data_IF_463929907048
#
_entry.id   IF_463929907048
#
_cell.length_a   1.000
_cell.length_b   1.000
_cell.length_c   1.000
_cell.angle_alpha   90.00
_cell.angle_beta   90.00
_cell.angle_gamma   90.00
#
_symmetry.space_group_name_H-M   'P 1'
#
loop_
_entity.id
_entity.type
_entity.pdbx_description
1 polymer ?
#
# COMPACT_ATOMS: atom_id res chain seq x y z
N UNK A 1 5.10 -21.97 -12.35
CA UNK A 1 5.73 -22.53 -11.06
C UNK A 1 4.31 -22.64 -9.91
N UNK A 2 4.01 -23.52 -9.77
CA UNK A 2 3.32 -24.43 -8.67
C UNK A 2 3.88 -24.00 -6.73
N UNK A 3 3.23 -23.58 -6.20
CA UNK A 3 4.08 -22.78 -4.84
C UNK A 3 3.37 -24.12 -4.31
N UNK A 4 5.08 -24.92 -3.91
CA UNK A 4 5.28 -25.62 -2.81
C UNK A 4 5.43 -25.38 -1.32
N UNK A 5 5.03 -26.22 -0.23
CA UNK A 5 4.70 -25.57 0.65
C UNK A 5 5.60 -24.52 1.25
N UNK A 6 7.14 -24.83 1.08
CA UNK A 6 8.77 -24.34 1.77
C UNK A 6 8.46 -22.54 0.90
N UNK A 7 7.54 -22.78 -0.35
CA UNK A 7 7.32 -21.51 -1.16
C UNK A 7 6.39 -20.54 -0.38
N UNK A 8 5.42 -21.35 0.18
CA UNK A 8 4.59 -20.72 0.84
C UNK A 8 4.45 -20.47 2.15
N UNK A 9 5.56 -21.28 2.73
CA UNK A 9 5.85 -20.66 4.13
C UNK A 9 7.39 -19.30 4.34
N UNK A 10 8.11 -19.22 3.07
CA UNK A 10 8.86 -18.24 2.74
C UNK A 10 8.24 -17.32 2.55
N UNK A 11 7.40 -17.66 1.72
CA UNK A 11 6.45 -15.83 1.16
C UNK A 11 5.74 -15.66 2.43
N UNK A 12 5.42 -16.14 3.38
CA UNK A 12 4.66 -16.08 4.80
C UNK A 12 5.77 -15.44 5.32
N UNK A 13 6.97 -15.81 5.73
CA UNK A 13 7.89 -15.54 6.78
C UNK A 13 8.58 -13.86 6.37
N UNK A 14 8.23 -13.62 4.70
CA UNK A 14 9.39 -12.73 4.50
C UNK A 14 8.18 -11.13 4.21
N UNK A 15 7.14 -11.46 4.52
CA UNK A 15 5.88 -10.53 4.45
C UNK A 15 5.56 -10.10 6.03
N UNK A 16 5.90 -11.04 7.20
CA UNK A 16 5.32 -10.60 8.58
C UNK A 16 6.65 -10.73 8.92
N UNK A 17 7.76 -10.84 8.90
CA UNK A 17 9.07 -11.01 9.80
C UNK A 17 10.39 -10.65 9.36
N UNK A 18 10.86 -10.39 8.19
CA UNK A 18 11.89 -10.24 7.41
C UNK A 18 13.22 -9.59 8.90
N UNK A 19 13.67 -10.76 8.83
CA UNK A 19 14.98 -10.37 9.66
C UNK A 19 15.71 -9.16 9.02
N UNK A 20 16.10 -8.10 10.13
CA UNK A 20 16.64 -7.01 9.74
C UNK A 20 18.53 -7.12 10.53
N UNK A 21 19.05 -8.17 9.49
CA UNK A 21 20.32 -8.54 10.63
C UNK A 21 21.41 -8.66 9.01
N UNK A 22 22.42 -9.05 9.99
CA UNK A 22 23.63 -9.01 8.20
C UNK A 22 23.90 -10.25 7.55
N UNK A 23 22.99 -11.33 8.25
CA UNK A 23 22.42 -11.97 7.08
C UNK A 23 21.14 -12.71 7.04
N UNK A 24 20.02 -11.89 6.77
CA UNK A 24 18.90 -12.19 6.75
C UNK A 24 18.22 -13.55 6.21
N UNK A 25 18.84 -13.99 5.10
CA UNK A 25 18.50 -15.40 3.90
C UNK A 25 19.14 -16.75 4.88
N UNK A 26 20.29 -16.92 5.84
CA UNK A 26 20.40 -17.39 6.57
C UNK A 26 19.60 -17.81 7.78
N UNK A 27 19.12 -16.68 8.16
CA UNK A 27 18.16 -16.84 9.67
C UNK A 27 16.70 -17.76 8.94
N UNK A 28 16.32 -17.15 7.98
CA UNK A 28 15.78 -17.75 7.14
C UNK A 28 15.50 -19.11 7.00
N UNK A 29 16.73 -19.53 6.35
CA UNK A 29 16.94 -20.67 6.40
C UNK A 29 17.21 -21.78 7.06
N UNK A 30 17.43 -20.84 8.54
CA UNK A 30 17.27 -21.77 9.71
C UNK A 30 15.65 -22.14 10.09
N UNK A 31 14.59 -20.81 10.35
CA UNK A 31 13.61 -21.26 10.81
C UNK A 31 12.64 -22.23 9.22
N UNK A 32 13.49 -22.29 8.23
CA UNK A 32 12.46 -23.44 7.54
C UNK A 32 13.38 -24.64 6.91
N UNK A 33 14.29 -24.71 7.61
CA UNK A 33 15.32 -25.88 7.95
C UNK A 33 15.97 -26.57 6.26
N UNK A 34 16.66 -24.99 5.80
CA UNK A 34 16.94 -25.61 4.46
C UNK A 34 18.20 -24.30 4.36
N UNK A 35 19.53 -24.47 3.40
CA UNK A 35 20.88 -23.74 3.49
C UNK A 35 19.66 -22.48 3.06
N UNK A 36 20.77 -21.69 3.35
CA UNK A 36 20.58 -20.17 2.91
C UNK A 36 21.07 -19.83 1.32
N UNK A 37 21.98 -20.71 0.48
CA UNK A 37 21.75 -20.53 -0.84
C UNK A 37 20.00 -21.58 -1.82
N UNK A 38 19.52 -21.99 -1.13
CA UNK A 38 18.39 -22.48 -1.62
C UNK A 38 17.69 -21.71 -1.16
N UNK A 39 17.29 -20.71 0.07
CA UNK A 39 16.85 -19.60 0.15
C UNK A 39 16.89 -18.34 -1.02
N UNK A 40 18.01 -18.16 -1.34
CA UNK A 40 18.04 -17.12 -2.50
C UNK A 40 17.86 -17.71 -3.42
N UNK A 41 18.09 -18.50 -3.63
CA UNK A 41 17.04 -19.50 -5.22
C UNK A 41 15.85 -19.50 -5.33
N UNK A 42 15.56 -19.94 -4.50
CA UNK A 42 13.75 -19.96 -4.46
C UNK A 42 13.25 -18.53 -4.50
N UNK A 43 14.09 -17.48 -3.65
CA UNK A 43 13.62 -15.71 -3.66
C UNK A 43 13.86 -15.71 -5.44
N UNK A 44 15.05 -15.73 -5.86
CA UNK A 44 15.03 -15.47 -7.53
C UNK A 44 14.11 -16.14 -8.24
N UNK A 45 13.80 -17.25 -8.28
CA UNK A 45 12.60 -17.92 -8.88
C UNK A 45 10.94 -16.60 -8.65
N UNK A 46 10.87 -16.87 -7.42
CA UNK A 46 9.77 -16.01 -6.82
C UNK A 46 9.79 -14.74 -7.52
N UNK A 47 10.54 -14.07 -7.44
CA UNK A 47 10.99 -12.71 -7.80
C UNK A 47 10.44 -12.57 -9.91
N UNK A 48 11.21 -13.85 -10.55
CA UNK A 48 11.32 -13.80 -11.89
C UNK A 48 9.96 -14.41 -12.46
N UNK A 49 9.50 -15.21 -11.64
CA UNK A 49 7.80 -15.42 -11.88
C UNK A 49 6.88 -14.61 -11.20
N UNK A 50 7.12 -13.50 -10.81
CA UNK A 50 6.32 -12.14 -10.65
C UNK A 50 5.63 -12.65 -9.06
N UNK A 51 5.85 -13.68 -8.42
CA UNK A 51 5.40 -14.25 -7.05
C UNK A 51 5.22 -12.93 -6.06
N UNK A 52 6.91 -12.64 -6.02
CA UNK A 52 7.26 -11.20 -4.98
C UNK A 52 7.65 -10.29 -6.24
N UNK A 53 7.11 -8.65 -5.60
CA UNK A 53 7.20 -7.70 -6.26
C UNK A 53 8.03 -7.17 -5.84
N UNK A 54 9.04 -6.87 -4.62
CA UNK A 54 9.45 -6.28 -3.68
C UNK A 54 9.85 -6.88 -2.49
N UNK A 55 11.20 -6.66 -1.97
CA UNK A 55 11.61 -7.00 -0.80
C UNK A 55 12.46 -5.81 0.20
N UNK A 56 11.70 -5.38 1.05
CA UNK A 56 12.55 -3.87 1.38
C UNK A 56 11.68 -3.08 2.55
N UNK A 57 11.68 -2.07 2.69
CA UNK A 57 11.19 -0.85 3.26
C UNK A 57 10.06 -0.70 2.93
N UNK A 58 8.63 -0.40 3.76
CA UNK A 58 7.21 -0.05 3.86
C UNK A 58 7.65 1.13 4.37
N UNK A 59 7.81 2.16 3.69
CA UNK A 59 8.14 3.58 4.17
C UNK A 59 6.84 4.70 3.99
N UNK A 60 6.31 5.35 5.37
CA UNK A 60 5.28 6.14 5.76
C UNK A 60 5.41 6.96 5.16
N UNK A 61 4.60 7.37 4.05
CA UNK A 61 5.33 8.80 2.92
C UNK A 61 4.63 10.22 3.58
N UNK A 62 3.63 9.97 4.45
CA UNK A 62 3.39 11.07 5.49
C UNK A 62 4.88 11.48 6.72
N UNK A 63 5.01 10.67 6.94
CA UNK A 63 6.59 10.84 8.01
C UNK A 63 7.84 11.33 7.60
N UNK A 64 7.34 11.10 6.12
CA UNK A 64 8.72 12.30 5.31
C UNK A 64 8.24 13.40 5.04
N UNK A 65 6.84 13.74 5.44
CA UNK A 65 6.80 15.40 5.03
C UNK A 65 5.77 15.23 3.79
N UNK A 66 5.39 14.33 3.22
CA UNK A 66 4.34 14.29 2.17
C UNK A 66 3.07 14.29 1.79
N UNK A 67 2.57 15.07 1.37
CA UNK A 67 1.12 15.33 1.42
C UNK A 67 -0.01 14.10 0.34
N UNK A 68 -0.64 13.37 0.47
CA UNK A 68 -1.32 12.61 -0.32
C UNK A 68 -2.66 12.47 -0.29
N UNK A 69 -3.17 12.26 -1.40
CA UNK A 69 -4.63 12.05 -1.78
C UNK A 69 -5.15 10.75 -2.60
N UNK A 70 -6.16 9.98 -2.45
CA UNK A 70 -6.86 9.49 -3.40
C UNK A 70 -7.95 10.47 -4.63
N UNK A 71 -7.72 10.30 -5.67
CA UNK A 71 -8.33 11.27 -6.54
C UNK A 71 -8.88 10.30 -7.47
N UNK A 72 -10.16 10.98 -7.41
CA UNK A 72 -10.86 10.60 -8.67
C UNK A 72 -11.43 11.22 -9.76
N UNK A 73 -11.34 11.14 -11.04
CA UNK A 73 -11.84 11.79 -12.09
C UNK A 73 -13.05 11.28 -13.11
N UNK A 74 -14.05 12.02 -13.68
CA UNK A 74 -15.19 11.20 -14.60
C UNK A 74 -14.30 11.68 -15.77
N UNK A 75 -14.28 10.95 -16.70
CA UNK A 75 -13.71 11.03 -18.30
C UNK A 75 -14.72 10.30 -18.34
N UNK A 76 -14.41 10.87 -19.84
CA UNK A 76 -15.43 10.24 -21.05
C UNK A 76 -14.58 9.14 -21.70
N UNK A 77 -15.04 7.88 -21.89
CA UNK A 77 -14.51 6.36 -22.14
C UNK A 77 -13.40 6.50 -23.27
N UNK A 78 -14.02 7.20 -24.16
CA UNK A 78 -13.23 7.26 -25.57
C UNK A 78 -11.03 8.30 -24.79
N UNK A 79 -11.89 8.97 -24.22
CA UNK A 79 -10.56 9.92 -23.37
C UNK A 79 -9.79 8.94 -22.20
N UNK A 80 -10.37 7.87 -22.01
CA UNK A 80 -9.41 7.65 -20.26
C UNK A 80 -8.42 6.94 -20.11
N UNK A 81 -8.28 5.95 -21.91
CA UNK A 81 -6.56 6.39 -21.59
C UNK A 81 -5.37 6.99 -21.98
N UNK A 82 -5.96 8.19 -23.17
CA UNK A 82 -5.35 9.24 -22.82
C UNK A 82 -4.93 10.39 -21.49
N UNK A 83 -5.86 10.13 -20.94
CA UNK A 83 -5.95 10.80 -19.36
C UNK A 83 -5.25 10.60 -18.58
N UNK A 84 -5.21 9.04 -18.62
CA UNK A 84 -4.18 8.38 -17.62
C UNK A 84 -2.94 7.93 -18.16
N UNK A 85 -2.42 8.36 -19.40
CA UNK A 85 -1.23 8.55 -19.55
C UNK A 85 -0.36 10.34 -18.79
N UNK A 86 -1.54 11.10 -19.07
CA UNK A 86 -0.90 12.49 -18.61
C UNK A 86 -1.21 12.11 -17.05
N UNK A 87 -1.97 11.77 -15.79
CA UNK A 87 -1.81 10.91 -14.80
C UNK A 87 -0.72 10.43 -14.10
N UNK A 88 -0.23 9.83 -15.19
CA UNK A 88 1.34 8.61 -15.30
C UNK A 88 2.13 9.37 -15.22
N UNK A 89 2.18 10.27 -15.92
CA UNK A 89 3.34 11.34 -16.10
C UNK A 89 4.00 11.71 -14.70
N UNK A 90 2.95 12.18 -14.10
CA UNK A 90 3.44 13.02 -12.68
C UNK A 90 4.12 11.83 -11.88
N UNK A 91 4.97 12.25 -11.53
CA UNK A 91 6.18 11.43 -10.48
C UNK A 91 5.75 10.65 -9.00
N UNK A 92 4.76 11.82 -8.57
CA UNK A 92 4.04 11.08 -7.09
C UNK A 92 2.65 10.15 -7.05
N UNK A 93 2.14 10.12 -8.74
CA UNK A 93 1.29 9.00 -8.87
C UNK A 93 1.96 7.38 -8.99
N UNK A 94 1.27 6.76 -7.76
CA UNK A 94 1.81 5.21 -7.47
C UNK A 94 0.85 4.79 -8.35
N UNK A 95 -0.48 4.38 -7.97
CA UNK A 95 -1.55 3.52 -8.57
C UNK A 95 -2.33 4.59 -9.56
N UNK A 96 -2.47 3.83 -10.39
CA UNK A 96 -3.96 4.49 -11.35
C UNK A 96 -4.72 3.39 -12.03
N UNK A 97 -5.79 3.56 -11.68
CA UNK A 97 -7.04 2.59 -12.17
C UNK A 97 -8.04 3.32 -13.05
N UNK A 98 -8.75 2.50 -14.26
CA UNK A 98 -9.97 2.46 -14.31
C UNK A 98 -10.78 1.64 -13.64
N UNK A 99 -12.28 1.78 -13.20
CA UNK A 99 -13.15 1.73 -11.99
C UNK A 99 -14.19 1.63 -13.09
N UNK A 100 -15.26 1.24 -12.76
CA UNK A 100 -16.76 1.22 -13.33
C UNK A 100 -17.72 1.64 -12.14
N UNK A 101 -17.36 2.90 -12.38
CA UNK A 101 -18.27 4.08 -11.60
C UNK A 101 -18.38 5.50 -12.42
N UNK A 102 -19.29 6.16 -12.07
CA UNK A 102 -19.39 7.81 -13.13
C UNK A 102 -17.51 8.17 -13.07
N UNK A 103 -17.22 8.13 -11.78
CA UNK A 103 -15.88 8.50 -11.65
C UNK A 103 -14.92 7.25 -11.49
N UNK A 104 -14.55 7.39 -12.86
CA UNK A 104 -13.87 5.91 -13.65
C UNK A 104 -11.92 6.08 -13.44
N UNK A 105 -11.83 7.11 -13.20
CA UNK A 105 -10.21 6.95 -13.05
C UNK A 105 -10.02 7.38 -11.76
N UNK A 106 -9.26 6.31 -10.77
CA UNK A 106 -9.05 6.61 -9.87
C UNK A 106 -7.38 6.24 -9.48
N UNK A 107 -6.80 7.33 -8.52
CA UNK A 107 -5.22 7.00 -8.98
C UNK A 107 -5.04 7.59 -6.99
N UNK A 108 -3.71 7.17 -6.83
CA UNK A 108 -3.27 7.78 -5.93
C UNK A 108 -1.77 8.51 -6.02
N UNK A 109 -2.11 10.05 -5.45
CA UNK A 109 -1.04 10.73 -5.93
C UNK A 109 -0.32 11.18 -4.19
N UNK A 110 1.14 11.86 -4.22
CA UNK A 110 1.62 12.31 -3.50
C UNK A 110 2.47 13.33 -3.89
N UNK A 111 2.81 14.57 -3.09
CA UNK A 111 3.81 15.21 -3.53
C UNK A 111 4.80 16.30 -2.17
N UNK A 112 5.91 16.70 -2.42
CA UNK A 112 6.47 17.11 -1.30
C UNK A 112 6.25 17.97 -0.53
N UNK A 113 5.82 18.60 0.90
CA UNK A 113 5.39 19.64 1.67
C UNK A 113 5.44 21.02 0.94
N UNK A 114 6.11 20.88 0.19
CA UNK A 114 6.52 22.26 -0.29
C UNK A 114 5.97 22.81 -1.87
N UNK A 115 5.10 21.66 -2.19
CA UNK A 115 4.67 21.48 -3.70
C UNK A 115 2.93 21.20 -2.94
N UNK A 116 2.46 22.00 -3.29
CA UNK A 116 0.75 22.38 -3.23
C UNK A 116 -0.13 20.94 -3.80
N UNK A 117 -0.35 20.35 -3.32
CA UNK A 117 -1.27 18.83 -3.84
C UNK A 117 -2.76 19.13 -4.72
N UNK A 118 -3.44 20.28 -4.06
CA UNK A 118 -4.88 20.63 -4.70
C UNK A 118 -3.75 21.36 -5.97
N UNK A 119 -3.04 22.17 -6.02
CA UNK A 119 -2.72 23.11 -7.51
C UNK A 119 -2.20 21.84 -8.43
N UNK A 120 -1.65 20.73 -7.87
CA UNK A 120 -0.87 19.47 -8.73
C UNK A 120 -2.31 18.91 -9.20
N UNK A 121 -2.99 18.14 -8.60
CA UNK A 121 -4.20 17.67 -8.92
C UNK A 121 -5.32 18.74 -9.91
N UNK A 122 -5.21 19.88 -9.79
CA UNK A 122 -5.71 20.91 -10.70
C UNK A 122 -5.18 21.03 -11.58
N UNK A 123 -4.09 20.79 -11.63
CA UNK A 123 -3.52 21.12 -13.40
C UNK A 123 -3.74 19.12 -13.68
N UNK A 124 -3.58 18.16 -13.17
CA UNK A 124 -3.88 16.95 -13.86
C UNK A 124 -5.60 17.13 -14.31
N UNK A 125 -6.14 17.95 -13.40
CA UNK A 125 -7.86 17.57 -14.22
C UNK A 125 -7.95 18.54 -15.22
N UNK A 126 -7.24 19.65 -15.53
CA UNK A 126 -7.24 20.30 -16.72
C UNK A 126 -6.61 19.65 -17.86
N UNK A 127 -5.73 18.85 -17.63
CA UNK A 127 -4.48 18.81 -18.79
C UNK A 127 -5.71 17.14 -19.77
N UNK A 128 -5.96 16.28 -18.24
CA UNK A 128 -6.80 14.88 -18.69
C UNK A 128 -7.74 15.45 -19.22
N UNK A 129 -8.79 16.33 -19.17
CA UNK A 129 -9.94 16.81 -19.98
C UNK A 129 -10.65 15.85 -18.95
N UNK A 130 -10.88 15.92 -17.86
CA UNK A 130 -11.53 15.27 -16.70
C UNK A 130 -12.98 16.47 -16.76
N UNK A 131 -14.35 16.19 -16.36
CA UNK A 131 -15.31 17.06 -16.04
C UNK A 131 -15.81 17.11 -14.88
N UNK A 132 -15.02 16.10 -14.03
CA UNK A 132 -15.79 16.20 -12.79
C UNK A 132 -14.15 16.18 -11.75
N UNK A 133 -14.01 16.27 -10.70
CA UNK A 133 -12.55 15.45 -9.73
C UNK A 133 -13.79 15.51 -8.37
N UNK A 134 -12.73 14.78 -7.74
CA UNK A 134 -13.07 14.33 -5.83
C UNK A 134 -11.57 14.42 -5.56
N UNK A 135 -11.11 15.10 -4.67
CA UNK A 135 -9.90 14.88 -3.89
C UNK A 135 -10.35 14.58 -2.52
N UNK A 136 -9.43 13.42 -2.45
CA UNK A 136 -10.08 12.89 -1.42
C UNK A 136 -8.43 12.25 -0.60
N UNK A 137 -8.59 13.28 0.79
CA UNK A 137 -7.36 13.15 1.58
C UNK A 137 -7.84 12.10 2.58
N UNK A 138 -7.01 11.24 3.30
CA UNK A 138 -7.35 10.45 4.42
C UNK A 138 -7.14 11.47 5.54
N UNK A 139 -8.42 10.87 6.55
CA UNK A 139 -8.55 11.82 7.45
C UNK A 139 -8.44 11.07 9.02
N UNK A 140 -8.67 9.88 8.42
CA UNK A 140 -8.14 8.54 9.61
C UNK A 140 -8.05 7.23 8.95
N UNK A 141 -6.80 6.47 9.68
CA UNK A 141 -6.41 5.39 8.80
C UNK A 141 -7.05 4.19 10.43
N UNK A 142 -7.55 3.00 9.87
CA UNK A 142 -8.16 2.09 10.56
C UNK A 142 -7.29 1.24 10.05
N UNK A 143 -6.88 0.59 9.26
CA UNK A 143 -6.64 -0.58 8.78
C UNK A 143 -5.14 -0.06 7.21
N UNK A 144 -3.76 -0.43 7.45
CA UNK A 144 -2.97 -0.26 5.95
C UNK A 144 -2.18 -2.15 6.32
N UNK A 145 -2.15 -2.70 5.59
CA UNK A 145 -1.36 -3.75 5.85
C UNK A 145 -2.00 -5.00 4.84
N UNK A 146 -0.59 -5.12 3.41
CA UNK A 146 -1.36 -6.49 2.78
C UNK A 146 0.00 -7.20 3.67
N UNK A 147 -0.63 -8.32 4.67
CA UNK A 147 -0.28 -9.83 4.56
C UNK A 147 -1.38 -10.25 4.27
N UNK A 148 -1.43 -11.33 3.21
CA UNK A 148 -2.08 -12.24 2.37
C UNK A 148 -1.31 -13.51 2.50
N UNK A 149 -1.78 -14.41 3.32
CA UNK A 149 -1.90 -15.28 3.58
C UNK A 149 -1.82 -16.85 1.90
N UNK A 150 -0.05 -17.22 2.33
CA UNK A 150 0.01 -17.55 0.91
C UNK A 150 -0.55 -19.38 0.69
N UNK A 151 -1.29 -19.80 1.82
CA UNK A 151 -1.34 -21.34 1.85
C UNK A 151 -2.88 -21.61 0.99
N UNK A 152 -2.78 -22.35 0.27
CA UNK A 152 -3.37 -23.19 -0.36
C UNK A 152 -4.74 -23.95 0.27
N UNK A 153 -4.67 -24.18 1.38
CA UNK A 153 -5.48 -24.98 2.28
C UNK A 153 -6.65 -24.37 2.39
N UNK A 154 -7.61 -25.05 0.98
CA UNK A 154 -8.97 -24.22 1.30
C UNK A 154 -9.49 -24.30 2.27
N UNK A 155 -9.38 -24.67 3.65
CA UNK A 155 -10.52 -24.47 4.85
C UNK A 155 -10.74 -23.94 5.36
N UNK A 156 -11.77 -22.96 5.97
CA UNK A 156 -12.44 -22.08 6.56
C UNK A 156 -12.92 -20.79 5.56
N UNK A 157 -13.70 -20.66 5.11
CA UNK A 157 -14.40 -19.33 5.42
C UNK A 157 -14.23 -18.49 6.07
N UNK A 158 -13.16 -17.60 6.37
CA UNK A 158 -13.24 -16.54 7.30
C UNK A 158 -14.69 -16.00 7.82
N UNK A 159 -15.25 -16.95 9.04
CA UNK A 159 -16.19 -16.67 10.03
C UNK A 159 -16.17 -14.91 10.05
N UNK A 160 -17.12 -13.91 10.62
CA UNK A 160 -16.95 -12.75 11.18
C UNK A 160 -16.54 -12.99 12.69
N UNK A 161 -15.52 -12.73 13.47
CA UNK A 161 -15.14 -12.35 14.61
C UNK A 161 -16.22 -12.18 15.49
N UNK A 162 -16.77 -13.38 16.21
CA UNK A 162 -17.45 -13.83 17.51
C UNK A 162 -16.95 -13.12 18.35
N UNK A 163 -18.07 -12.03 19.22
CA UNK A 163 -17.24 -11.41 20.21
C UNK A 163 -16.66 -13.07 21.33
N UNK A 164 -15.20 -12.62 21.57
CA UNK A 164 -14.14 -13.41 22.45
C UNK A 164 -13.03 -14.39 21.95
N UNK A 165 -12.52 -14.07 20.55
CA UNK A 165 -11.37 -14.42 19.97
C UNK A 165 -10.66 -13.95 20.01
N UNK A 166 -10.13 -13.06 21.05
CA UNK A 166 -8.42 -12.77 21.08
C UNK A 166 -7.45 -13.09 21.01
N UNK A 167 -7.35 -14.76 20.15
CA UNK A 167 -6.41 -15.60 19.83
C UNK A 167 -5.82 -15.37 18.06
N UNK A 168 -4.72 -14.93 18.43
CA UNK A 168 -3.54 -15.55 17.06
C UNK A 168 -3.95 -13.55 15.99
N UNK A 169 -3.94 -12.27 16.27
CA UNK A 169 -3.53 -11.59 15.87
C UNK A 169 -2.74 -10.98 15.36
N UNK A 170 -1.86 -11.81 14.55
CA UNK A 170 -0.33 -11.65 13.72
C UNK A 170 -0.43 -9.81 14.17
N UNK A 171 0.40 -9.50 14.94
CA UNK A 171 0.81 -7.87 15.64
C UNK A 171 1.09 -7.14 14.48
N UNK A 172 0.28 -6.87 13.40
CA UNK A 172 0.65 -6.31 12.51
C UNK A 172 0.15 -4.62 13.48
N UNK A 173 1.08 -3.61 13.51
CA UNK A 173 0.90 -3.06 14.53
C UNK A 173 -0.57 -1.56 14.44
N UNK A 174 -1.65 -2.20 15.17
CA UNK A 174 -2.55 -1.25 15.69
C UNK A 174 -1.80 -0.01 16.26
N UNK A 175 -0.85 0.63 15.93
CA UNK A 175 -0.18 1.98 16.00
C UNK A 175 -0.84 2.76 15.09
N UNK A 176 -1.88 3.83 15.40
CA UNK A 176 -2.42 4.76 15.54
C UNK A 176 -1.30 5.49 14.82
N UNK A 177 -1.25 5.94 13.69
CA UNK A 177 0.17 6.58 13.14
C UNK A 177 -0.73 7.90 12.52
N UNK A 178 -0.06 9.48 13.00
CA UNK A 178 -0.60 10.70 13.33
C UNK A 178 -1.04 10.93 11.64
N UNK A 179 -1.55 11.37 10.80
CA UNK A 179 -2.02 11.52 9.44
C UNK A 179 -2.05 13.36 9.40
N UNK A 180 -1.87 13.49 10.49
CA UNK A 180 -1.70 15.32 10.90
C UNK A 180 0.22 15.53 10.93
N UNK A 181 0.23 17.22 10.54
CA UNK A 181 1.65 17.76 10.26
C UNK A 181 2.63 18.52 11.64
N UNK A 182 1.20 18.14 12.65
CA UNK A 182 1.85 19.82 13.18
C UNK A 182 2.92 19.24 14.24
N UNK A 183 3.47 17.96 14.32
CA UNK A 183 4.79 17.74 15.20
C UNK A 183 5.98 17.14 14.47
N UNK A 184 5.95 17.38 13.15
CA UNK A 184 7.05 16.57 12.32
C UNK A 184 8.56 17.03 12.49
N UNK A 185 9.54 16.20 13.46
CA UNK A 185 10.59 16.04 13.53
C UNK A 185 11.29 15.95 11.85
N UNK A 186 11.94 17.15 11.52
CA UNK A 186 12.68 17.33 9.77
C UNK A 186 13.57 15.64 10.61
N UNK A 187 13.60 14.84 9.58
CA UNK A 187 14.19 13.88 9.06
C UNK A 187 15.62 14.01 9.11
N UNK A 188 16.76 13.79 10.16
CA UNK A 188 18.35 13.82 9.92
C UNK A 188 19.05 13.59 8.52
N UNK A 189 20.02 14.81 8.00
CA UNK A 189 20.10 14.28 6.80
C UNK A 189 21.00 13.13 6.89
N UNK A 190 21.49 11.73 8.09
CA UNK A 190 21.84 9.97 7.81
C UNK A 190 20.82 9.43 7.61
N UNK A 191 19.44 9.74 7.95
CA UNK A 191 18.50 8.70 7.93
C UNK A 191 17.88 9.11 6.82
N UNK A 192 17.55 10.38 5.85
CA UNK A 192 17.37 10.55 4.16
C UNK A 192 18.25 9.63 3.42
N UNK A 193 19.84 9.48 3.80
CA UNK A 193 20.77 8.64 2.99
C UNK A 193 20.28 7.38 3.04
N UNK A 194 19.94 6.87 4.31
CA UNK A 194 19.41 5.06 4.86
C UNK A 194 18.22 5.27 4.12
N UNK A 195 17.16 6.04 3.77
CA UNK A 195 15.79 5.86 3.41
C UNK A 195 15.84 5.67 1.76
N UNK A 196 16.96 6.56 1.66
CA UNK A 196 17.31 6.70 0.18
C UNK A 196 17.79 5.32 -0.80
N UNK A 197 18.79 4.41 -0.06
CA UNK A 197 19.03 3.20 -0.39
C UNK A 197 18.14 2.29 0.11
N UNK A 198 16.95 2.61 0.89
CA UNK A 198 15.85 1.48 0.91
C UNK A 198 14.68 1.71 0.34
N UNK A 199 15.14 2.42 -0.85
CA UNK A 199 13.73 2.79 -1.67
C UNK A 199 13.39 1.60 -2.96
N UNK A 200 14.93 0.89 -2.94
CA UNK A 200 14.69 0.09 -3.81
C UNK A 200 14.90 -1.35 -3.05
N UNK A 201 14.50 -2.26 -3.68
CA UNK A 201 14.41 -3.89 -3.25
C UNK A 201 15.89 -4.32 -2.97
N UNK A 202 15.76 -5.22 -1.41
CA UNK A 202 17.60 -5.14 -0.98
C UNK A 202 17.52 -6.43 -1.90
N UNK A 203 19.33 -6.42 -2.33
CA UNK A 203 19.49 -7.37 -3.24
C UNK A 203 19.39 -8.87 -2.28
N UNK A 204 19.64 -9.78 -3.28
CA UNK A 204 19.30 -11.10 -3.01
C UNK A 204 21.16 -11.90 -2.97
N UNK A 205 21.55 -11.75 -2.19
CA UNK A 205 22.64 -12.13 -1.31
C UNK A 205 23.21 -12.56 0.11
N UNK A 206 24.11 -13.41 0.47
CA UNK A 206 23.89 -13.33 1.99
C UNK A 206 24.48 -11.98 2.64
N UNK A 207 25.14 -10.53 2.59
CA UNK A 207 25.04 -9.55 3.00
C UNK A 207 24.77 -8.22 2.44
N UNK A 208 23.09 -8.26 2.32
CA UNK A 208 22.48 -7.22 1.21
C UNK A 208 22.52 -6.08 1.78
N UNK A 209 22.67 -6.10 3.38
CA UNK A 209 22.54 -4.03 3.31
C UNK A 209 24.49 -4.35 3.20
N UNK A 210 25.69 -4.68 2.80
CA UNK A 210 27.22 -4.17 2.79
C UNK A 210 26.95 -2.98 2.19
N UNK A 211 26.92 -2.81 0.76
CA UNK A 211 26.70 -1.49 0.14
C UNK A 211 26.17 -0.48 0.47
N UNK A 212 24.46 -0.56 1.03
CA UNK A 212 23.67 -0.29 1.01
C UNK A 212 24.41 0.65 2.14
N UNK A 213 24.76 0.23 3.13
CA UNK A 213 25.68 0.86 4.49
C UNK A 213 26.62 1.61 3.98
N UNK A 214 27.81 0.81 3.23
CA UNK A 214 28.46 2.06 2.62
C UNK A 214 28.14 3.00 1.62
N UNK A 215 27.64 3.05 1.03
CA UNK A 215 26.92 4.19 0.13
C UNK A 215 26.22 5.55 1.24
N UNK A 216 26.13 4.68 2.38
CA UNK A 216 26.17 6.14 3.38
C UNK A 216 27.19 6.48 4.64
N UNK A 217 28.03 5.80 4.31
CA UNK A 217 29.23 6.31 4.98
C UNK A 217 29.06 5.30 6.43
N UNK A 218 28.14 4.29 6.61
CA UNK A 218 28.12 3.70 7.73
C UNK A 218 29.01 1.99 7.51
N UNK A 219 28.56 1.36 8.63
CA UNK A 219 28.98 0.18 8.85
C UNK A 219 27.76 -0.67 8.52
N UNK A 220 27.58 -2.32 8.42
CA UNK A 220 26.02 -3.12 8.36
C UNK A 220 25.80 -2.65 9.70
N UNK A 221 26.31 -2.86 10.74
CA UNK A 221 25.75 -2.98 12.15
C UNK A 221 24.72 -1.70 12.58
N UNK A 222 25.87 0.02 12.47
CA UNK A 222 25.15 0.97 12.24
C UNK A 222 23.85 1.09 11.53
N UNK A 223 24.34 1.29 10.05
CA UNK A 223 23.51 0.56 9.05
C UNK A 223 21.65 0.41 9.62
N UNK A 224 21.87 -0.59 9.66
CA UNK A 224 20.91 -1.74 10.26
C UNK A 224 20.11 -0.88 11.44
N UNK A 225 21.29 -0.36 12.66
CA UNK A 225 20.45 0.25 13.79
C UNK A 225 19.94 1.47 13.56
N UNK A 226 20.20 1.90 12.46
CA UNK A 226 19.20 3.52 11.69
C UNK A 226 18.27 2.87 11.33
N UNK A 227 17.98 1.60 10.83
CA UNK A 227 16.50 0.90 9.82
C UNK A 227 15.59 0.94 11.16
N UNK A 228 16.26 -0.06 12.21
CA UNK A 228 14.85 -0.10 13.67
C UNK A 228 14.83 1.46 14.09
N UNK A 229 15.62 2.47 14.03
CA UNK A 229 15.14 3.48 14.88
C UNK A 229 14.04 3.99 14.05
N UNK A 230 14.31 3.91 12.64
CA UNK A 230 13.16 4.11 11.74
C UNK A 230 12.22 3.30 11.31
N UNK A 231 11.95 2.30 11.80
CA UNK A 231 10.72 1.49 12.27
C UNK A 231 10.25 2.18 13.50
N UNK A 232 10.70 2.09 14.63
CA UNK A 232 10.35 2.36 16.26
C UNK A 232 9.75 3.72 16.26
N UNK A 233 10.20 4.63 15.14
CA UNK A 233 9.55 5.94 14.97
C UNK A 233 8.48 5.68 14.32
N UNK A 234 8.05 4.79 13.02
CA UNK A 234 6.91 4.28 12.31
C UNK A 234 7.36 5.06 11.13
N UNK A 235 8.40 5.51 10.92
CA UNK A 235 9.24 6.35 9.80
C UNK A 235 8.96 5.26 8.52
N UNK A 236 9.44 4.11 8.77
CA UNK A 236 9.22 2.16 8.42
C UNK A 236 8.16 1.60 9.27
N UNK A 237 7.16 1.69 8.07
CA UNK A 237 5.93 0.89 9.24
C UNK A 237 6.03 -0.51 8.72
N UNK A 238 7.03 -1.04 8.41
CA UNK A 238 7.28 -2.50 7.98
C UNK A 238 8.55 -2.63 7.13
N UNK A 239 8.84 -3.99 7.35
CA UNK A 239 10.58 -4.20 6.34
C UNK A 239 9.80 -5.61 6.23
N UNK A 240 9.69 -6.07 4.61
CA UNK A 240 9.58 -7.03 4.19
C UNK A 240 9.19 -6.85 2.54
N UNK A 241 8.71 -8.64 2.06
CA UNK A 241 8.23 -8.44 0.99
C UNK A 241 6.74 -8.10 0.49
N UNK A 242 6.58 -7.60 -0.50
CA UNK A 242 5.82 -7.11 -1.16
C UNK A 242 4.77 -8.46 -2.48
N UNK A 243 4.28 -9.41 -2.19
CA UNK A 243 3.48 -10.13 -2.75
C UNK A 243 2.29 -9.56 -3.87
N UNK A 244 2.79 -10.24 -5.08
CA UNK A 244 1.49 -10.59 -6.20
C UNK A 244 0.51 -10.99 -5.67
N UNK A 245 -0.15 -10.20 -5.56
CA UNK A 245 -1.90 -10.77 -4.76
C UNK A 245 -2.72 -11.82 -5.23
N UNK A 246 -2.47 -11.27 -7.14
CA UNK A 246 -2.90 -12.04 -8.10
C UNK A 246 -2.56 -13.19 -8.33
N UNK A 247 -0.97 -13.46 -8.17
CA UNK A 247 -0.38 -14.84 -8.37
C UNK A 247 -0.64 -15.88 -7.11
N UNK A 248 -0.69 -15.31 -5.93
CA UNK A 248 -0.75 -15.76 -4.77
C UNK A 248 -2.41 -16.41 -4.15
N UNK A 249 -3.13 -15.96 -5.53
CA UNK A 249 -4.71 -16.69 -5.83
C UNK A 249 -5.53 -15.48 -5.22
N UNK A 250 -5.27 -14.14 -4.73
CA UNK A 250 -6.07 -13.07 -4.64
C UNK A 250 -6.56 -12.32 -6.13
N UNK A 251 -7.27 -12.84 -6.43
CA UNK A 251 -7.53 -12.24 -8.27
C UNK A 251 -8.41 -11.10 -8.38
N UNK A 252 -9.74 -11.14 -7.15
CA UNK A 252 -10.24 -10.05 -6.89
C UNK A 252 -10.27 -8.89 -5.74
N UNK A 253 -9.97 -7.55 -6.55
CA UNK A 253 -9.29 -6.45 -5.85
C UNK A 253 -10.34 -5.29 -5.85
N UNK A 254 -11.54 -5.05 -4.92
CA UNK A 254 -12.52 -4.18 -4.95
C UNK A 254 -12.40 -3.13 -3.84
N UNK A 255 -12.39 -1.91 -4.14
CA UNK A 255 -12.63 -0.75 -3.17
C UNK A 255 -14.17 -0.81 -2.82
N UNK A 256 -14.40 -0.98 -1.99
CA UNK A 256 -16.04 -0.72 -1.17
C UNK A 256 -15.83 0.70 -0.57
N UNK A 257 -16.74 1.64 -0.89
CA UNK A 257 -16.73 3.16 -0.21
C UNK A 257 -18.62 2.82 0.24
N UNK A 258 -18.39 3.11 1.47
CA UNK A 258 -19.42 3.15 2.35
C UNK A 258 -20.32 4.83 2.79
N UNK A 259 -21.58 4.62 2.73
CA UNK A 259 -21.80 6.17 3.17
C UNK A 259 -22.13 5.44 4.82
N UNK A 260 -21.15 6.85 5.77
CA UNK A 260 -21.65 5.85 7.13
C UNK A 260 -22.35 7.48 7.66
N UNK A 261 -23.45 7.59 9.18
CA UNK A 261 -23.60 8.68 9.55
C UNK A 261 -22.40 9.00 10.31
N UNK A 262 -22.29 10.25 10.72
CA UNK A 262 -20.83 10.96 11.32
C UNK A 262 -20.54 9.90 12.92
N UNK A 263 -21.32 10.18 13.36
CA UNK A 263 -21.53 9.55 14.76
C UNK A 263 -21.03 8.09 14.78
N UNK A 264 -21.06 7.28 13.80
CA UNK A 264 -20.86 6.27 13.64
C UNK A 264 -19.33 5.58 12.78
N UNK A 265 -19.20 6.46 12.23
CA UNK A 265 -18.20 6.01 11.18
C UNK A 265 -16.64 5.81 11.90
N UNK A 266 -16.24 6.20 12.91
CA UNK A 266 -15.38 4.91 13.80
C UNK A 266 -15.53 3.81 14.44
N UNK A 267 -16.53 3.84 14.61
CA UNK A 267 -17.26 2.33 14.79
C UNK A 267 -17.01 0.94 14.31
N UNK A 268 -18.06 1.77 13.10
CA UNK A 268 -17.68 0.73 11.53
C UNK A 268 -16.64 0.80 10.69
N UNK A 269 -15.65 2.19 10.93
CA UNK A 269 -14.62 2.14 10.95
C UNK A 269 -13.69 0.56 11.21
N UNK A 270 -13.10 0.46 12.42
CA UNK A 270 -12.82 -0.72 13.02
C UNK A 270 -12.95 -1.59 12.96
N UNK A 271 -14.58 -2.06 12.68
CA UNK A 271 -15.14 -3.53 12.19
C UNK A 271 -14.95 -3.75 11.11
N UNK A 272 -15.13 -2.93 10.45
CA UNK A 272 -14.71 -3.32 9.26
C UNK A 272 -13.27 -3.60 9.12
N UNK A 273 -12.28 -2.58 9.33
CA UNK A 273 -10.86 -3.00 9.49
C UNK A 273 -10.86 -4.61 10.01
N UNK A 274 -11.71 -4.92 10.71
CA UNK A 274 -11.18 -6.41 11.64
C UNK A 274 -11.32 -7.17 10.28
N UNK A 275 -11.64 -7.40 9.45
CA UNK A 275 -11.72 -8.55 8.40
C UNK A 275 -10.50 -8.88 7.70
N UNK A 276 -9.96 -9.98 7.85
CA UNK A 276 -8.62 -10.38 7.34
C UNK A 276 -8.70 -9.81 5.75
N UNK A 277 -9.69 -10.11 5.53
CA UNK A 277 -9.99 -9.65 3.39
C UNK A 277 -9.74 -8.33 3.20
N UNK A 278 -9.83 -7.59 4.10
CA UNK A 278 -9.54 -5.86 4.39
C UNK A 278 -8.18 -5.87 4.50
N UNK A 279 -7.53 -5.03 3.39
CA UNK A 279 -6.37 -4.84 3.37
C UNK A 279 -6.21 -3.56 3.89
N UNK A 280 -7.17 -2.46 3.47
CA UNK A 280 -6.83 -1.21 3.54
C UNK A 280 -8.07 -0.55 4.60
N UNK A 281 -8.35 0.81 5.17
CA UNK A 281 -9.44 0.94 5.33
C UNK A 281 -9.16 2.45 6.20
N UNK A 282 -10.26 3.33 5.29
CA UNK A 282 -9.58 4.50 5.80
C UNK A 282 -10.87 5.87 5.95
N UNK A 283 -10.69 6.68 6.70
CA UNK A 283 -11.96 7.90 6.70
C UNK A 283 -11.77 8.63 5.57
N UNK A 284 -12.13 9.37 4.80
CA UNK A 284 -11.92 10.51 3.95
C UNK A 284 -13.35 11.38 3.77
N UNK A 285 -13.27 12.34 3.58
CA UNK A 285 -14.35 13.53 3.49
C UNK A 285 -15.51 13.09 2.21
N UNK A 286 -16.02 13.44 2.57
CA UNK A 286 -17.30 13.49 2.14
C UNK A 286 -17.18 14.71 0.93
N UNK A 287 -17.97 14.35 -0.50
CA UNK A 287 -17.89 15.70 -1.54
C UNK A 287 -19.41 16.16 -1.85
N UNK A 288 -19.72 16.85 -2.31
CA UNK A 288 -20.86 16.82 -2.84
C UNK A 288 -21.49 15.90 -4.41
N UNK A 289 -22.21 15.34 -4.09
CA UNK A 289 -22.82 14.44 -4.70
C UNK A 289 -21.90 12.90 -4.51
N UNK A 290 -20.54 12.76 -3.58
CA UNK A 290 -20.28 12.04 -3.11
C UNK A 290 -20.11 11.63 -1.52
N UNK A 291 -21.62 11.43 -1.39
CA UNK A 291 -21.61 10.88 0.29
C UNK A 291 -21.03 9.60 1.06
N UNK A 292 -19.53 9.09 0.37
CA UNK A 292 -19.26 8.00 1.25
C UNK A 292 -18.01 8.46 1.87
N UNK A 293 -18.06 8.59 2.93
CA UNK A 293 -17.16 8.74 4.28
C UNK A 293 -16.29 7.31 5.00
N UNK A 294 -16.77 6.14 4.49
CA UNK A 294 -15.43 5.44 4.54
C UNK A 294 -14.79 4.48 3.14
N UNK A 295 -13.71 3.98 3.26
CA UNK A 295 -13.30 3.49 1.89
C UNK A 295 -12.35 2.07 2.32
N UNK A 296 -12.58 0.87 2.07
CA UNK A 296 -12.38 -0.54 2.37
C UNK A 296 -11.60 -0.78 0.88
N UNK A 297 -10.45 -1.81 1.30
CA UNK A 297 -9.98 -2.40 -0.09
C UNK A 297 -9.89 -3.91 0.25
N UNK A 298 -10.83 -4.69 -0.51
CA UNK A 298 -10.88 -5.90 -0.19
C UNK A 298 -10.20 -7.10 -1.38
N UNK A 299 -9.62 -7.89 -0.20
CA UNK A 299 -8.72 -8.79 -1.68
C UNK A 299 -9.53 -10.22 -1.32
N UNK A 300 -10.19 -10.61 -2.11
CA UNK A 300 -10.45 -12.03 -2.08
C UNK A 300 -10.07 -13.10 -3.41
N UNK A 301 -10.23 -14.08 -3.05
CA UNK A 301 -10.32 -15.05 -4.28
C UNK A 301 -11.67 -15.54 -5.47
N UNK A 302 -12.66 -14.93 -4.51
CA UNK A 302 -13.60 -15.18 -6.06
C UNK A 302 -14.75 -14.21 -5.36
N UNK A 303 -15.38 -13.80 -6.87
CA UNK A 303 -16.36 -12.85 -6.32
C UNK A 303 -17.60 -13.06 -5.64
N UNK A 304 -17.76 -14.28 -5.29
CA UNK A 304 -19.07 -15.03 -4.14
C UNK A 304 -18.23 -14.87 -2.64
N UNK A 305 -17.01 -14.98 -3.03
CA UNK A 305 -16.10 -14.33 -1.62
C UNK A 305 -16.28 -12.86 -1.23
N UNK A 306 -16.24 -12.03 -2.10
CA UNK A 306 -16.43 -10.68 -1.81
C UNK A 306 -17.64 -10.13 -1.49
N UNK A 307 -18.51 -10.96 -2.22
CA UNK A 307 -20.47 -10.56 -1.95
C UNK A 307 -20.71 -10.87 -0.63
N UNK A 308 -19.90 -12.09 -0.38
CA UNK A 308 -20.47 -12.54 1.08
C UNK A 308 -19.57 -12.02 2.05
N UNK A 309 -18.77 -11.33 2.29
CA UNK A 309 -18.22 -10.51 3.29
C UNK A 309 -19.08 -8.52 3.29
N UNK A 310 -18.66 -8.81 1.84
CA UNK A 310 -19.82 -6.98 1.97
C UNK A 310 -20.98 -7.63 3.11
N UNK A 311 -21.65 -8.44 2.18
CA UNK A 311 -23.49 -8.59 2.76
C UNK A 311 -23.06 -8.70 4.64
N UNK A 312 -21.79 -9.50 5.10
CA UNK A 312 -21.55 -9.22 6.69
C UNK A 312 -21.16 -8.40 7.28
N UNK A 313 -20.08 -7.67 6.27
CA UNK A 313 -20.33 -6.19 6.79
C UNK A 313 -21.03 -5.30 6.60
N UNK A 314 -22.36 -5.30 5.82
CA UNK A 314 -23.78 -4.53 5.67
C UNK A 314 -24.38 -5.05 6.92
N UNK A 315 -24.81 -6.51 7.31
CA UNK A 315 -25.55 -7.09 8.79
C UNK A 315 -24.64 -6.39 9.52
N UNK A 316 -24.03 -6.32 9.82
CA UNK A 316 -22.43 -6.01 11.05
C UNK A 316 -22.68 -4.36 11.28
N UNK A 317 -22.78 -3.97 10.23
CA UNK A 317 -22.80 -2.04 10.30
C UNK A 317 -24.62 -1.34 10.46
N UNK A 318 -24.82 -2.59 9.64
CA UNK A 318 -26.61 -1.63 9.07
C UNK A 318 -26.25 -0.30 8.44
N UNK A 319 -24.89 -0.91 7.54
CA UNK A 319 -24.78 0.13 6.32
C UNK A 319 -25.39 -0.43 4.96
N UNK A 320 -26.27 0.06 4.72
CA UNK A 320 -27.07 -0.20 3.18
C UNK A 320 -26.83 0.81 2.12
N UNK A 321 -26.41 1.63 2.09
CA UNK A 321 -25.64 2.62 0.78
C UNK A 321 -24.23 2.17 0.77
N UNK A 322 -23.78 1.60 -0.16
CA UNK A 322 -22.28 1.73 -0.45
C UNK A 322 -22.14 1.01 -2.11
N UNK A 323 -20.93 1.51 -2.65
CA UNK A 323 -20.69 1.21 -4.15
C UNK A 323 -19.63 0.09 -4.02
N UNK A 324 -19.60 -0.75 -5.25
CA UNK A 324 -18.72 -1.89 -5.59
C UNK A 324 -17.29 -0.90 -6.28
N UNK A 325 -16.42 -0.94 -5.92
CA UNK A 325 -15.47 0.10 -7.36
C UNK A 325 -14.77 -0.88 -7.72
N UNK A 326 -14.85 -1.82 -8.99
CA UNK A 326 -14.53 -3.21 -9.75
C UNK A 326 -12.69 -2.45 -10.54
N UNK A 327 -11.93 -2.95 -10.29
CA UNK A 327 -10.94 -2.61 -11.16
C UNK A 327 -11.08 -3.05 -12.92
N UNK A 328 -11.26 -1.99 -13.52
CA UNK A 328 -11.45 -3.14 -15.13
C UNK A 328 -10.09 -2.52 -15.76
N UNK A 329 -9.13 -1.97 -15.42
CA UNK A 329 -7.60 -1.60 -16.05
C UNK A 329 -6.79 -0.96 -15.11
N UNK A 330 -5.61 -1.75 -14.74
CA UNK A 330 -4.61 -0.87 -14.51
C UNK A 330 -3.60 -0.03 -15.28
N UNK A 331 -3.19 1.12 -15.60
CA UNK A 331 -2.58 2.06 -15.29
C UNK A 331 -1.12 2.32 -15.38
N UNK A 332 -1.28 1.83 -14.01
CA UNK A 332 0.12 2.04 -12.94
C UNK A 332 -0.14 1.79 -11.84
N UNK A 333 1.43 0.80 -11.46
CA UNK A 333 1.56 0.51 -10.29
C UNK A 333 2.77 0.53 -9.76
N UNK A 334 3.28 1.71 -9.29
CA UNK A 334 4.79 2.03 -9.11
C UNK A 334 4.83 2.38 -7.66
N UNK A 335 6.04 1.98 -7.50
CA UNK A 335 6.63 2.41 -5.63
C UNK A 335 6.74 4.13 -6.32
N UNK A 336 6.50 4.79 -5.39
CA UNK A 336 6.84 6.11 -5.15
C UNK A 336 8.68 6.79 -4.81
N UNK A 337 9.28 7.00 -6.10
CA UNK A 337 10.81 7.32 -5.74
C UNK A 337 10.84 8.99 -4.82
N UNK A 338 11.00 8.92 -3.51
CA UNK A 338 11.30 9.72 -2.44
C UNK A 338 12.55 10.55 -2.75
N UNK A 339 12.77 12.19 -2.84
CA UNK A 339 14.11 12.93 -2.57
C UNK A 339 14.05 12.72 -4.31
N UNK A 340 13.31 12.77 -4.99
CA UNK A 340 13.42 12.83 -6.12
C UNK A 340 13.24 14.61 -6.90
N UNK A 341 14.28 15.32 -7.62
CA UNK A 341 14.03 16.41 -8.44
C UNK A 341 12.82 16.57 -9.09
N UNK A 342 12.45 15.07 -9.36
CA UNK A 342 11.30 14.86 -10.39
C UNK A 342 10.17 15.61 -10.74
N UNK A 343 9.62 15.48 -9.51
CA UNK A 343 8.82 16.57 -8.46
C UNK A 343 8.73 17.95 -8.73
N UNK A 344 9.35 18.63 -8.67
CA UNK A 344 9.94 20.34 -9.27
C UNK A 344 10.01 20.19 -10.71
N UNK A 345 10.68 19.40 -11.49
CA UNK A 345 10.45 19.13 -12.92
C UNK A 345 9.65 19.06 -13.65
N UNK A 346 8.49 18.39 -13.10
CA UNK A 346 7.03 18.46 -13.45
C UNK A 346 6.60 19.27 -13.72
N UNK A 347 6.23 19.95 -12.14
CA UNK A 347 5.86 21.18 -12.19
C UNK A 347 5.70 22.50 -12.77
N UNK A 348 7.26 22.38 -13.14
CA UNK A 348 7.89 23.77 -14.13
C UNK A 348 7.29 23.21 -15.11
N UNK A 349 7.23 22.08 -15.61
CA UNK A 349 7.21 21.58 -16.99
C UNK A 349 5.63 22.09 -17.85
N UNK A 350 5.18 21.12 -16.59
CA UNK A 350 3.40 20.83 -16.57
C UNK A 350 2.87 22.62 -16.80
N UNK A 351 3.22 23.76 -16.03
CA UNK A 351 2.77 24.57 -16.01
C UNK A 351 3.20 25.79 -17.44
N UNK A 352 3.58 25.24 -18.05
CA UNK A 352 4.09 25.49 -19.70
C UNK A 352 2.62 24.83 -20.55
N UNK A 353 1.92 24.13 -20.08
CA UNK A 353 0.84 23.39 -20.86
C UNK A 353 -0.18 24.01 -20.34
N UNK A 354 -0.28 24.53 -19.55
CA UNK A 354 -1.76 25.45 -19.29
C UNK A 354 -1.95 27.05 -19.73
#
# INVERSE_FOLDING_TARGET
MELDRTNQRLLNIIQTGFPLTERPYREIGEVLGILEEEVLQRLEELISENFVRFIGAIINTTSLGFESALVAFKIASEKISHAAEFVNSHPGVSHNYERNDAYNLWFTIAVPEDIDLKSTVTKLYKLSGASELLILPALKMYKIGVVLDASIEMDEIPSAPGPGNEGSVTRTSQKEYPLSRDDKEKIPPLQKKVLAQLQNSIPLRQEPFNDMARNTGRTPQEFLQVVNELMEKGVIRRFGAVPNHKKIGYAYNVMVVWEVPEDKIDEYGRRIASYKTVTHCYRRPVCPGWPFSLYSMLHCRSDEECDTIVKDIQKLTGCENYRLLTSVREFKKKRLKYFSDDFYRWEKESGCLL
#
